data_IF_292781650138
#
_entry.id   IF_292781650138
#
_cell.length_a   1.000
_cell.length_b   1.000
_cell.length_c   1.000
_cell.angle_alpha   90.00
_cell.angle_beta   90.00
_cell.angle_gamma   90.00
#
_symmetry.space_group_name_H-M   'P 1'
#
loop_
_entity.id
_entity.type
_entity.pdbx_description
1 polymer ?
#
# COMPACT_ATOMS: atom_id res chain seq x y z
N UNK A 1 -6.06 3.36 -6.08
CA UNK A 1 -6.82 3.50 -5.05
C UNK A 1 -7.96 3.80 -5.47
N UNK A 2 -7.84 5.00 -6.25
CA UNK A 2 -9.49 5.62 -7.29
C UNK A 2 -10.62 4.25 -7.68
N UNK A 3 -9.64 3.45 -8.84
CA UNK A 3 -10.69 2.60 -9.84
C UNK A 3 -10.56 1.15 -8.79
N UNK A 4 -9.66 0.85 -7.74
CA UNK A 4 -10.07 -0.37 -7.10
C UNK A 4 -11.29 0.03 -6.17
N UNK A 5 -11.39 0.94 -5.80
CA UNK A 5 -12.55 1.51 -4.90
C UNK A 5 -13.90 1.50 -5.66
N UNK A 6 -13.66 2.18 -6.97
CA UNK A 6 -14.93 2.41 -7.95
C UNK A 6 -15.37 1.02 -8.05
N UNK A 7 -14.34 -0.07 -8.39
CA UNK A 7 -14.72 -1.75 -8.56
C UNK A 7 -15.68 -2.55 -7.80
N UNK A 8 -14.94 -1.77 -6.30
CA UNK A 8 -15.19 -2.49 -5.02
C UNK A 8 -16.95 -2.26 -4.59
N UNK A 9 -17.28 -1.21 -5.20
CA UNK A 9 -18.49 -0.13 -5.08
C UNK A 9 -19.47 -0.61 -6.04
N UNK A 10 -18.86 -1.39 -7.28
CA UNK A 10 -20.01 -2.08 -8.04
C UNK A 10 -20.11 -3.78 -7.96
N UNK A 11 -19.18 -4.09 -6.78
CA UNK A 11 -18.90 -5.69 -6.84
C UNK A 11 -18.31 -5.97 -8.02
N UNK A 12 -17.53 -5.54 -8.88
CA UNK A 12 -16.45 -5.86 -10.17
C UNK A 12 -15.62 -6.78 -9.66
N UNK A 13 -15.72 -7.78 -9.02
CA UNK A 13 -14.40 -8.89 -8.20
C UNK A 13 -13.37 -8.79 -9.56
N UNK A 14 -13.69 -9.30 -10.55
CA UNK A 14 -12.63 -9.69 -11.90
C UNK A 14 -11.42 -8.70 -12.19
N UNK A 15 -12.48 -7.27 -11.87
CA UNK A 15 -11.51 -6.19 -11.71
C UNK A 15 -10.23 -5.47 -10.67
N UNK A 16 -11.36 -5.75 -9.90
CA UNK A 16 -10.60 -5.57 -7.89
C UNK A 16 -9.50 -6.46 -8.48
N UNK A 17 -9.94 -8.09 -8.32
CA UNK A 17 -8.50 -9.14 -8.57
C UNK A 17 -7.60 -8.52 -9.36
N UNK A 18 -7.73 -8.05 -10.68
CA UNK A 18 -6.98 -7.34 -11.35
C UNK A 18 -5.86 -6.06 -10.78
N UNK A 19 -6.86 -5.08 -10.38
CA UNK A 19 -6.00 -3.80 -9.64
C UNK A 19 -5.38 -4.15 -8.15
N UNK A 20 -5.49 -4.94 -7.84
CA UNK A 20 -5.06 -5.28 -6.18
C UNK A 20 -3.52 -5.91 -6.23
N UNK A 21 -3.41 -6.78 -6.87
CA UNK A 21 -1.80 -7.10 -7.02
C UNK A 21 -0.63 -5.61 -7.68
N UNK A 22 -1.38 -4.63 -8.29
CA UNK A 22 -0.57 -3.53 -8.70
C UNK A 22 -0.42 -2.73 -7.10
N UNK A 23 -1.65 -2.65 -6.76
CA UNK A 23 -1.30 -2.17 -5.21
C UNK A 23 -0.02 -2.56 -4.30
N UNK A 24 -0.40 -4.21 -4.48
CA UNK A 24 0.74 -4.67 -3.37
C UNK A 24 2.56 -4.41 -4.12
N UNK A 25 1.93 -4.44 -5.43
CA UNK A 25 3.39 -4.38 -6.41
C UNK A 25 3.46 -3.04 -7.10
N UNK A 26 3.75 -2.24 -5.96
CA UNK A 26 4.50 -0.93 -6.38
C UNK A 26 5.74 -0.56 -7.02
N UNK A 27 6.43 0.50 -7.83
CA UNK A 27 7.50 0.46 -7.95
C UNK A 27 8.36 0.64 -7.10
N UNK A 28 9.62 0.59 -6.74
CA UNK A 28 10.89 0.57 -6.23
C UNK A 28 11.40 1.76 -6.40
N UNK A 29 12.01 2.87 -5.82
CA UNK A 29 12.86 3.75 -5.83
C UNK A 29 14.22 2.52 -6.03
N UNK A 30 14.88 3.06 -7.01
CA UNK A 30 16.49 2.70 -8.00
C UNK A 30 17.48 2.66 -5.98
N UNK A 31 17.99 1.32 -6.15
CA UNK A 31 19.17 0.81 -4.71
C UNK A 31 19.76 1.68 -4.00
N UNK A 32 20.37 2.21 -4.59
CA UNK A 32 21.08 3.79 -4.25
C UNK A 32 20.35 4.64 -2.84
N UNK A 33 19.33 4.98 -4.07
CA UNK A 33 18.04 5.95 -2.97
C UNK A 33 17.27 4.87 -2.24
N UNK A 34 17.03 3.35 -2.06
CA UNK A 34 16.99 2.64 -1.01
C UNK A 34 17.80 2.75 0.17
N UNK A 35 19.50 2.92 -0.03
CA UNK A 35 19.79 2.62 0.67
C UNK A 35 20.20 4.01 1.74
N UNK A 36 20.05 4.70 1.07
CA UNK A 36 19.65 6.39 1.63
C UNK A 36 18.53 6.36 2.40
N UNK A 37 17.32 5.94 2.31
CA UNK A 37 16.15 6.34 2.86
C UNK A 37 16.04 5.51 4.32
N UNK A 38 16.94 3.99 3.45
CA UNK A 38 17.06 3.31 5.08
C UNK A 38 18.18 3.89 6.21
N UNK A 39 19.21 4.24 5.43
CA UNK A 39 20.01 5.06 6.54
C UNK A 39 19.17 6.49 7.12
N UNK A 40 18.41 7.05 6.49
CA UNK A 40 17.87 8.50 7.19
C UNK A 40 16.92 7.98 8.23
N UNK A 41 16.09 6.62 8.27
CA UNK A 41 14.90 6.01 8.85
C UNK A 41 15.61 5.50 9.59
N UNK A 42 16.80 5.38 9.91
CA UNK A 42 17.64 4.54 10.99
C UNK A 42 16.75 3.65 12.05
N UNK A 43 16.60 3.43 13.11
CA UNK A 43 15.67 3.22 13.99
C UNK A 43 14.19 2.69 13.70
N UNK A 44 13.79 3.76 12.95
CA UNK A 44 12.32 3.91 12.19
C UNK A 44 12.15 2.37 11.12
N UNK A 45 13.47 2.31 10.55
CA UNK A 45 13.48 1.27 9.48
C UNK A 45 12.30 0.20 9.40
N UNK A 46 12.44 -0.09 10.21
CA UNK A 46 11.84 -1.70 10.98
C UNK A 46 10.31 -1.00 10.64
N UNK A 47 9.56 -0.28 11.44
CA UNK A 47 8.08 0.00 11.33
C UNK A 47 7.71 0.54 10.01
N UNK A 48 8.91 1.20 9.20
CA UNK A 48 8.44 1.82 7.48
C UNK A 48 8.29 0.68 7.01
N UNK A 49 9.00 -0.06 7.10
CA UNK A 49 8.94 -1.85 6.17
C UNK A 49 7.88 -2.36 6.64
N UNK A 50 7.40 -2.38 8.16
CA UNK A 50 6.57 -3.38 8.28
C UNK A 50 4.92 -2.87 7.89
N UNK A 51 4.68 -0.61 7.77
CA UNK A 51 3.88 -0.94 7.37
C UNK A 51 3.61 -1.16 5.93
N UNK A 52 4.70 -0.80 4.82
CA UNK A 52 4.99 -1.20 3.46
C UNK A 52 4.49 -2.86 3.30
N UNK A 53 4.97 -3.61 4.02
CA UNK A 53 4.86 -5.10 4.06
C UNK A 53 3.30 -5.07 4.61
N UNK A 54 2.53 -4.54 5.10
CA UNK A 54 0.65 -4.46 6.02
C UNK A 54 0.00 -4.06 4.60
N UNK A 55 0.46 -3.14 3.87
CA UNK A 55 0.01 -2.87 2.46
C UNK A 55 0.13 -3.69 1.62
N UNK A 56 1.13 -4.51 1.48
CA UNK A 56 1.44 -5.86 0.49
C UNK A 56 1.00 -6.65 0.63
N UNK A 57 0.21 -7.45 1.81
CA UNK A 57 -0.33 -8.38 2.52
C UNK A 57 -1.69 -8.22 1.86
N UNK A 58 -2.09 -7.08 2.74
CA UNK A 58 -3.56 -6.51 2.39
C UNK A 58 -3.77 -6.65 1.42
N UNK A 59 -3.19 -5.86 0.29
CA UNK A 59 -3.34 -5.84 -1.18
C UNK A 59 -3.86 -7.26 -1.59
N UNK A 60 -2.87 -8.01 -1.60
CA UNK A 60 -2.95 -9.30 -2.19
C UNK A 60 -3.99 -10.23 -1.68
N UNK A 61 -4.31 -10.48 -0.21
CA UNK A 61 -5.47 -10.98 0.18
C UNK A 61 -6.62 -10.21 -0.15
N UNK A 62 -6.48 -8.93 -0.29
CA UNK A 62 -7.68 -8.47 -1.20
C UNK A 62 -7.77 -9.11 -2.96
N UNK A 63 -7.33 -9.15 -3.61
CA UNK A 63 -7.11 -9.61 -4.84
C UNK A 63 -7.65 -11.49 -4.65
N UNK A 64 -6.88 -11.89 -3.91
CA UNK A 64 -7.53 -13.32 -3.55
C UNK A 64 -8.97 -13.62 -2.96
N UNK A 65 -9.08 -12.52 -1.97
CA UNK A 65 -10.66 -12.66 -1.73
C UNK A 65 -11.70 -12.10 -2.87
N UNK A 66 -11.29 -11.02 -4.07
CA UNK A 66 -12.15 -10.90 -5.29
C UNK A 66 -12.40 -11.97 -6.23
N UNK A 67 -11.43 -12.90 -6.37
CA UNK A 67 -10.68 -14.15 -7.33
C UNK A 67 -12.24 -15.38 -6.46
N UNK A 68 -12.30 -15.25 -5.43
CA UNK A 68 -13.03 -15.88 -4.91
C UNK A 68 -14.80 -15.67 -4.55
N UNK A 69 -14.64 -14.29 -5.38
CA UNK A 69 -16.10 -13.87 -4.76
C UNK A 69 -16.07 -12.98 -3.28
N UNK A 70 -15.62 -13.58 -2.90
CA UNK A 70 -15.77 -13.29 -1.32
C UNK A 70 -15.90 -11.30 -0.75
N UNK A 71 -16.93 -10.93 -1.24
CA UNK A 71 -17.02 -9.46 -0.65
C UNK A 71 -16.83 -8.88 0.37
N UNK A 72 -17.01 -9.86 1.07
CA UNK A 72 -16.90 -9.18 2.49
C UNK A 72 -15.10 -9.34 3.62
N UNK A 73 -14.62 -10.37 2.42
CA UNK A 73 -13.37 -10.52 2.77
C UNK A 73 -12.46 -9.32 1.75
N UNK A 74 -13.16 -8.88 1.12
CA UNK A 74 -12.31 -7.70 -0.13
C UNK A 74 -12.53 -6.31 0.48
N UNK A 75 -13.43 -6.27 1.51
CA UNK A 75 -13.85 -5.02 2.18
C UNK A 75 -13.24 -5.37 3.60
N UNK A 76 -13.08 -6.33 4.19
CA UNK A 76 -11.81 -5.94 5.49
C UNK A 76 -10.54 -6.03 4.55
N UNK A 77 -10.16 -6.64 3.48
CA UNK A 77 -8.77 -6.26 3.20
C UNK A 77 -8.60 -5.33 2.77
N UNK A 78 -9.50 -4.36 1.99
CA UNK A 78 -9.34 -3.39 1.56
C UNK A 78 -9.17 -2.25 2.43
N UNK A 79 -10.00 -1.94 3.54
CA UNK A 79 -10.11 -1.63 4.99
C UNK A 79 -8.42 -1.42 5.55
N UNK A 80 -8.03 -2.88 5.72
CA UNK A 80 -6.97 -3.25 6.13
C UNK A 80 -5.15 -2.06 5.76
N UNK A 81 -5.57 -2.15 3.75
CA UNK A 81 -4.82 -1.59 2.78
C UNK A 81 -5.00 -0.26 3.23
N UNK A 82 -5.96 0.53 3.18
CA UNK A 82 -5.95 1.80 3.80
C UNK A 82 -5.65 2.46 5.33
N UNK A 83 -5.67 1.73 6.43
CA UNK A 83 -5.49 1.76 7.08
C UNK A 83 -3.57 1.78 7.51
N UNK A 84 -3.43 0.98 6.91
CA UNK A 84 -1.78 0.78 6.29
C UNK A 84 -1.24 2.06 5.62
N UNK A 85 -1.63 2.46 4.49
CA UNK A 85 -1.21 3.57 3.68
C UNK A 85 -1.71 4.58 4.86
N UNK A 86 -2.47 5.06 5.47
CA UNK A 86 -2.50 5.91 6.10
C UNK A 86 -1.99 6.38 7.45
N UNK A 87 -1.34 5.00 8.14
CA UNK A 87 -0.62 4.88 9.31
C UNK A 87 1.03 5.38 8.20
N UNK A 88 1.90 5.09 7.37
CA UNK A 88 2.72 5.46 6.59
C UNK A 88 2.61 6.92 6.69
N UNK A 89 1.59 7.28 5.85
CA UNK A 89 1.47 8.56 5.30
C UNK A 89 1.75 9.82 6.60
N UNK A 90 0.80 9.20 7.84
CA UNK A 90 0.82 10.15 8.78
C UNK A 90 2.32 9.85 9.84
N UNK A 91 2.86 9.04 9.26
CA UNK A 91 4.18 8.92 10.28
C UNK A 91 5.41 9.37 9.44
N UNK A 92 5.48 9.15 8.20
CA UNK A 92 6.77 9.51 7.27
C UNK A 92 6.34 10.53 6.09
N UNK A 93 5.35 10.93 5.42
CA UNK A 93 5.03 11.37 4.13
C UNK A 93 5.91 12.67 3.87
N UNK A 94 5.50 13.45 5.15
CA UNK A 94 5.88 14.86 4.84
C UNK A 94 7.43 14.98 5.25
N UNK A 95 7.83 14.25 6.17
CA UNK A 95 9.71 14.38 6.75
C UNK A 95 10.16 13.81 5.56
N UNK A 96 9.78 12.66 4.94
CA UNK A 96 10.25 11.71 3.78
C UNK A 96 10.59 12.73 2.39
N UNK A 97 9.31 13.17 2.08
CA UNK A 97 8.85 14.29 0.81
C UNK A 97 9.94 15.64 1.08
N UNK A 98 10.19 16.12 2.24
CA UNK A 98 11.05 17.11 2.83
C UNK A 98 12.22 16.47 2.25
N UNK A 99 12.59 15.49 2.90
CA UNK A 99 14.32 15.03 2.77
C UNK A 99 14.36 14.88 1.43
N UNK A 100 13.70 13.75 0.72
CA UNK A 100 13.92 13.33 -0.68
C UNK A 100 13.82 14.25 -1.58
N UNK A 101 13.11 14.82 -2.12
CA UNK A 101 12.20 14.95 -3.25
C UNK A 101 12.14 17.05 -2.77
N UNK A 102 12.09 17.37 -1.94
CA UNK A 102 11.97 19.09 -1.05
C UNK A 102 10.28 19.28 -1.36
N UNK A 103 9.76 20.51 -0.73
CA UNK A 103 8.23 20.92 -0.90
C UNK A 103 8.10 21.08 -2.24
N UNK A 104 7.40 20.59 -2.64
CA UNK A 104 6.32 20.56 -3.82
C UNK A 104 5.11 22.15 -3.26
#
# INVERSE_FOLDING_TARGET
MQAVTGAISKEDWPLVAELAPRIAKHAEPPMSEKMRILAWLGADAGKFRGLDGQVHDAATAMGEAAQRNDGQAVIAAFSKTQQSCLACHQSYRRSFVGKFYGSR
#
